data_IF_185611081015
#
_entry.id   IF_185611081015
#
_cell.length_a   1.000
_cell.length_b   1.000
_cell.length_c   1.000
_cell.angle_alpha   90.00
_cell.angle_beta   90.00
_cell.angle_gamma   90.00
#
_symmetry.space_group_name_H-M   'P 1'
#
loop_
_entity.id
_entity.type
_entity.pdbx_description
1 polymer ?
#
# COMPACT_ATOMS: atom_id res chain seq x y z
N UNK A 1 9.78 -24.82 30.19
CA UNK A 1 10.26 -23.76 31.00
C UNK A 1 10.74 -22.78 29.53
N UNK A 2 9.72 -22.28 29.04
CA UNK A 2 9.39 -20.85 28.64
C UNK A 2 9.98 -19.69 27.66
N UNK A 3 9.20 -20.52 26.39
CA UNK A 3 9.67 -19.67 25.02
C UNK A 3 9.01 -18.15 25.23
N UNK A 4 8.23 -17.77 25.77
CA UNK A 4 7.69 -16.44 26.13
C UNK A 4 8.77 -15.93 27.01
N UNK A 5 9.26 -16.17 28.14
CA UNK A 5 9.90 -15.52 28.32
C UNK A 5 12.21 -15.16 27.46
N UNK A 6 12.00 -16.44 26.48
CA UNK A 6 13.09 -16.33 25.89
C UNK A 6 12.58 -14.97 24.64
N UNK A 7 11.37 -14.69 24.01
CA UNK A 7 10.92 -13.96 23.41
C UNK A 7 10.48 -12.71 24.00
N UNK A 8 10.75 -12.50 25.28
CA UNK A 8 10.74 -11.00 25.92
C UNK A 8 11.74 -10.73 26.00
N UNK A 9 12.68 -11.43 26.35
CA UNK A 9 14.51 -11.23 26.88
C UNK A 9 14.92 -10.64 25.40
N UNK A 10 14.50 -11.60 24.36
CA UNK A 10 15.04 -11.07 22.91
C UNK A 10 14.61 -9.65 22.35
N UNK A 11 13.24 -9.48 22.84
CA UNK A 11 12.70 -8.24 22.28
C UNK A 11 13.10 -6.76 23.11
N UNK A 12 13.50 -7.18 24.65
CA UNK A 12 13.71 -6.17 25.44
C UNK A 12 15.64 -6.20 24.57
N UNK A 13 16.64 -6.88 24.06
CA UNK A 13 17.68 -6.94 24.02
C UNK A 13 17.49 -6.32 22.45
N UNK A 14 17.10 -6.37 21.70
CA UNK A 14 16.36 -5.33 20.26
C UNK A 14 15.63 -4.15 20.79
N UNK A 15 15.38 -3.88 21.35
CA UNK A 15 15.32 -2.60 22.94
C UNK A 15 16.45 -1.82 23.29
N UNK A 16 17.28 -2.57 23.45
CA UNK A 16 18.61 -1.89 24.58
C UNK A 16 19.34 -1.62 23.43
N UNK A 17 19.73 -2.76 22.18
CA UNK A 17 21.04 -2.31 21.04
C UNK A 17 20.31 -2.77 20.21
N UNK A 18 19.96 -1.96 19.29
CA UNK A 18 18.93 -1.64 17.83
C UNK A 18 20.42 -2.44 16.96
N UNK A 19 20.91 -4.15 17.08
CA UNK A 19 21.85 -4.45 16.31
C UNK A 19 21.42 -4.44 14.77
N UNK A 20 20.10 -4.53 14.64
CA UNK A 20 19.17 -4.31 13.03
C UNK A 20 19.69 -2.69 12.59
N UNK A 21 20.10 -1.89 13.26
CA UNK A 21 20.28 -0.61 12.36
C UNK A 21 21.92 -0.73 11.96
N UNK A 22 22.79 -1.72 12.72
CA UNK A 22 24.28 -1.86 12.37
C UNK A 22 23.69 -2.45 11.00
N UNK A 23 22.91 -3.12 10.78
CA UNK A 23 22.68 -4.62 9.85
C UNK A 23 22.20 -3.43 8.73
N UNK A 24 21.53 -2.28 9.06
CA UNK A 24 20.89 -1.48 7.75
C UNK A 24 22.05 -0.51 7.64
N UNK A 25 23.03 0.07 8.07
CA UNK A 25 24.14 0.88 7.90
C UNK A 25 25.08 0.26 7.18
N UNK A 26 25.59 -1.37 7.31
CA UNK A 26 26.31 -2.17 6.66
C UNK A 26 25.82 -2.28 5.53
N UNK A 27 25.15 -2.96 5.19
CA UNK A 27 24.34 -3.08 4.44
C UNK A 27 24.24 -1.69 2.87
N UNK A 28 23.77 -0.98 3.44
CA UNK A 28 23.88 0.39 2.68
C UNK A 28 25.33 0.97 2.41
N UNK A 29 26.19 0.87 3.24
CA UNK A 29 27.78 1.06 3.36
C UNK A 29 28.21 0.52 2.10
N UNK A 30 27.94 -0.79 2.07
CA UNK A 30 28.24 -1.87 1.39
C UNK A 30 27.68 -1.54 -0.34
N UNK A 31 26.88 -1.33 -0.62
CA UNK A 31 26.05 -0.69 -1.66
C UNK A 31 26.60 0.67 -1.98
N UNK A 32 26.64 1.38 -1.09
CA UNK A 32 27.00 2.74 -1.34
C UNK A 32 28.65 2.64 -2.15
N UNK A 33 29.67 2.20 -1.63
CA UNK A 33 30.73 1.91 -1.93
C UNK A 33 30.96 0.98 -2.93
N UNK A 34 29.78 0.13 -3.88
CA UNK A 34 29.82 -0.69 -4.80
C UNK A 34 30.26 -2.49 -4.54
N UNK A 35 30.60 -2.57 -2.72
CA UNK A 35 30.57 -3.94 -2.78
C UNK A 35 30.11 -4.94 -2.83
N UNK A 36 28.74 -4.39 -2.58
CA UNK A 36 27.47 -4.58 -3.31
C UNK A 36 26.80 -4.14 -4.15
N UNK A 37 26.63 -4.79 -5.08
CA UNK A 37 25.65 -4.19 -6.52
C UNK A 37 24.63 -5.06 -6.61
N UNK A 38 23.43 -4.63 -6.92
CA UNK A 38 22.40 -4.92 -7.46
C UNK A 38 22.14 -5.57 -8.96
N UNK A 39 21.39 -7.06 -8.85
CA UNK A 39 21.29 -7.52 -9.92
C UNK A 39 20.51 -6.76 -11.44
N UNK A 40 21.02 -7.13 -12.82
CA UNK A 40 20.65 -6.38 -13.69
C UNK A 40 19.62 -7.33 -14.43
N UNK A 41 18.41 -6.72 -14.70
CA UNK A 41 17.05 -7.39 -15.63
C UNK A 41 17.10 -6.56 -16.98
N UNK A 42 16.59 -7.29 -17.91
CA UNK A 42 16.81 -6.39 -19.29
C UNK A 42 15.51 -5.16 -19.27
N UNK A 43 14.56 -5.68 -18.63
CA UNK A 43 13.53 -4.35 -18.22
C UNK A 43 13.84 -3.13 -17.69
N UNK A 44 13.80 -2.13 -17.66
CA UNK A 44 13.62 -0.82 -16.77
C UNK A 44 13.35 -1.53 -15.68
N UNK A 45 13.80 -1.31 -14.17
CA UNK A 45 13.23 -1.04 -13.53
C UNK A 45 12.79 0.17 -12.54
N UNK A 46 11.53 0.45 -12.29
CA UNK A 46 11.02 1.36 -11.31
C UNK A 46 10.70 1.01 -9.88
N UNK A 47 11.40 1.37 -9.07
CA UNK A 47 11.00 1.47 -7.30
C UNK A 47 10.24 1.95 -7.03
N UNK A 48 9.06 1.88 -6.65
CA UNK A 48 7.95 2.48 -5.79
C UNK A 48 7.84 1.81 -4.12
N UNK A 49 8.60 3.13 -3.30
CA UNK A 49 8.79 2.80 -2.35
C UNK A 49 8.43 3.72 -1.06
N UNK A 50 9.03 3.54 -0.06
CA UNK A 50 9.33 4.29 1.38
C UNK A 50 9.82 4.22 2.20
N UNK A 51 10.42 5.36 2.88
CA UNK A 51 11.27 5.12 4.14
C UNK A 51 10.62 4.72 5.66
N UNK A 52 8.99 4.61 5.67
CA UNK A 52 8.89 4.70 6.56
C UNK A 52 7.51 3.51 7.09
N UNK A 53 7.25 2.71 8.13
CA UNK A 53 6.03 1.95 7.90
C UNK A 53 4.76 2.79 8.28
N UNK A 54 3.69 2.26 7.40
CA UNK A 54 2.19 2.89 7.43
C UNK A 54 1.73 2.59 6.08
N UNK A 55 0.78 3.76 6.05
CA UNK A 55 -0.18 3.92 4.90
C UNK A 55 0.28 4.68 4.19
N UNK A 56 1.71 5.11 3.65
CA UNK A 56 1.97 5.95 2.50
C UNK A 56 1.39 6.07 0.93
N UNK A 57 0.17 5.19 0.81
CA UNK A 57 0.07 5.61 -0.51
C UNK A 57 0.52 4.76 -2.00
N UNK A 58 1.69 3.53 -1.35
CA UNK A 58 2.40 2.81 -2.40
C UNK A 58 1.86 2.36 -3.61
N UNK A 59 0.22 1.35 -2.78
CA UNK A 59 -0.82 0.47 -4.28
C UNK A 59 -1.28 1.86 -4.96
N UNK A 60 -1.70 2.56 -4.51
CA UNK A 60 -2.28 3.48 -5.41
C UNK A 60 -1.70 4.42 -6.19
N UNK A 61 -0.15 4.45 -6.00
CA UNK A 61 0.96 5.35 -6.80
C UNK A 61 1.45 4.12 -7.53
N UNK A 62 1.93 2.90 -7.45
CA UNK A 62 1.64 1.83 -8.63
C UNK A 62 1.08 1.79 -9.50
N UNK A 63 -0.72 1.87 -9.51
CA UNK A 63 -1.64 1.42 -9.94
C UNK A 63 -1.47 2.71 -10.88
N UNK A 64 -1.13 3.71 -10.30
CA UNK A 64 -1.45 5.06 -10.98
C UNK A 64 -0.28 5.31 -12.12
N UNK A 65 1.40 4.99 -12.00
CA UNK A 65 2.26 4.79 -12.71
C UNK A 65 1.95 3.91 -13.77
N UNK A 66 1.47 2.85 -13.08
CA UNK A 66 1.09 1.74 -14.48
C UNK A 66 0.58 1.73 -15.34
N UNK A 67 -0.79 2.53 -15.00
CA UNK A 67 -1.85 3.04 -15.67
C UNK A 67 -0.97 4.42 -16.85
N UNK A 68 -0.43 4.75 -15.93
CA UNK A 68 0.42 5.98 -17.01
C UNK A 68 0.87 5.24 -17.96
N UNK A 69 2.30 4.63 -17.42
CA UNK A 69 3.24 3.92 -18.02
C UNK A 69 2.61 2.96 -19.68
N UNK A 70 1.90 2.48 -19.48
CA UNK A 70 0.64 1.39 -20.79
C UNK A 70 0.21 2.53 -21.25
N UNK A 71 -0.23 3.64 -20.79
CA UNK A 71 -0.77 4.94 -21.86
C UNK A 71 0.27 5.39 -22.87
N UNK A 72 1.12 5.24 -22.78
CA UNK A 72 2.49 5.96 -23.15
C UNK A 72 3.02 4.22 -24.12
N UNK A 73 2.64 3.20 -24.15
CA UNK A 73 2.75 2.27 -24.55
C UNK A 73 3.97 1.30 -24.24
N UNK A 74 4.28 1.15 -23.04
CA UNK A 74 4.89 0.52 -22.58
C UNK A 74 4.46 -0.78 -22.14
N UNK A 75 4.75 -1.74 -22.12
CA UNK A 75 4.29 -3.17 -21.37
C UNK A 75 5.00 -3.01 -20.23
N UNK A 76 3.50 -2.98 -18.81
CA UNK A 76 4.40 -2.90 -17.63
C UNK A 76 3.83 -4.41 -17.23
N UNK A 77 5.23 -4.64 -15.98
CA UNK A 77 4.89 -5.31 -15.28
C UNK A 77 5.13 -5.60 -13.67
N UNK A 78 4.16 -6.07 -13.02
CA UNK A 78 4.61 -5.41 -11.11
C UNK A 78 4.92 -6.69 -11.23
N UNK A 79 6.23 -6.39 -9.84
CA UNK A 79 6.52 -7.24 -8.61
C UNK A 79 6.04 -6.81 -7.62
N UNK A 80 5.02 -7.68 -6.36
CA UNK A 80 4.71 -7.57 -4.99
C UNK A 80 4.81 -8.49 -4.61
N UNK A 81 4.80 -8.45 -3.07
CA UNK A 81 5.00 -9.54 -2.40
C UNK A 81 4.22 -10.04 -1.55
N UNK A 82 2.62 -9.37 -2.06
CA UNK A 82 1.34 -10.12 -1.64
C UNK A 82 1.44 -10.08 -0.02
N UNK A 83 1.69 -9.17 0.15
CA UNK A 83 1.03 -9.17 1.63
C UNK A 83 0.20 -9.77 2.38
N UNK A 84 -0.22 -10.18 3.64
CA UNK A 84 -1.47 -11.04 4.06
C UNK A 84 -2.25 -12.39 3.60
N UNK A 85 -0.98 -12.63 1.92
CA UNK A 85 -0.71 -13.75 1.86
C UNK A 85 -1.34 -15.06 2.82
N UNK A 86 -1.72 -16.74 2.80
CA UNK A 86 -1.61 -17.27 3.46
C UNK A 86 -0.45 -18.42 3.04
N UNK A 87 0.15 -18.48 2.23
CA UNK A 87 1.54 -19.58 1.21
C UNK A 87 2.17 -18.19 0.95
N UNK A 88 3.10 -17.85 1.77
CA UNK A 88 4.39 -16.55 1.66
C UNK A 88 5.52 -17.02 0.90
N UNK A 89 5.68 -18.50 1.07
CA UNK A 89 6.76 -19.21 -0.05
C UNK A 89 6.60 -19.31 -1.64
N UNK A 90 5.38 -19.05 -2.33
CA UNK A 90 4.61 -19.65 -3.27
C UNK A 90 5.56 -18.51 -4.46
N UNK A 91 6.14 -18.27 -5.12
CA UNK A 91 6.31 -17.51 -6.05
C UNK A 91 5.24 -17.63 -7.63
N UNK A 92 4.17 -17.15 -8.16
CA UNK A 92 3.45 -17.02 -9.28
C UNK A 92 2.97 -15.98 -10.04
N UNK A 93 2.58 -15.90 -11.41
CA UNK A 93 2.06 -15.15 -12.27
C UNK A 93 0.82 -15.35 -11.82
N UNK A 94 0.25 -13.41 -11.19
CA UNK A 94 -1.45 -13.80 -11.35
C UNK A 94 -2.08 -13.96 -12.47
N UNK A 95 -2.80 -15.09 -11.97
CA UNK A 95 -4.21 -14.82 -12.90
C UNK A 95 -5.79 -14.94 -12.11
N UNK A 96 -6.06 -16.02 -11.27
CA UNK A 96 -7.38 -16.07 -10.83
C UNK A 96 -7.45 -16.22 -9.34
N UNK A 97 -6.20 -15.78 -8.31
CA UNK A 97 -5.89 -16.59 -7.66
C UNK A 97 -6.82 -15.38 -6.39
N UNK A 98 -7.60 -16.19 -5.08
CA UNK A 98 -8.07 -15.49 -4.57
C UNK A 98 -7.31 -14.27 -3.43
N UNK A 99 -8.08 -13.22 -2.88
CA UNK A 99 -6.97 -12.70 -1.57
C UNK A 99 -6.20 -13.42 -0.98
N UNK A 100 -6.42 -14.46 -0.23
CA UNK A 100 -6.26 -15.35 0.73
C UNK A 100 -5.05 -15.74 -0.04
N UNK A 101 -5.26 -16.10 -1.31
CA UNK A 101 -3.74 -16.88 -2.06
C UNK A 101 -2.72 -15.96 -2.48
N UNK A 102 -2.84 -14.80 -2.64
CA UNK A 102 -2.05 -13.89 -3.09
C UNK A 102 -2.17 -12.29 -2.60
N UNK A 103 -2.71 -12.09 -1.31
CA UNK A 103 -2.89 -10.66 -0.58
C UNK A 103 -4.15 -9.75 -1.28
N UNK A 104 -4.57 -9.22 -0.43
CA UNK A 104 -5.61 -8.12 -0.75
C UNK A 104 -5.26 -6.54 -1.50
N UNK A 105 -3.65 -6.26 -1.18
CA UNK A 105 -3.18 -5.37 -2.03
C UNK A 105 -3.23 -5.72 -3.26
N UNK A 106 -2.86 -6.86 -3.99
CA UNK A 106 -2.66 -7.63 -5.15
C UNK A 106 -4.06 -7.94 -5.73
N UNK A 107 -5.39 -8.30 -4.80
CA UNK A 107 -6.25 -8.10 -5.50
C UNK A 107 -6.77 -6.38 -6.03
N UNK A 108 -6.09 -5.34 -5.38
CA UNK A 108 -6.53 -4.31 -5.56
C UNK A 108 -6.01 -4.02 -6.99
N UNK A 109 -4.47 -3.76 -6.88
CA UNK A 109 -3.66 -3.92 -8.36
C UNK A 109 -3.94 -4.71 -9.18
N UNK A 110 -4.85 -5.73 -9.24
CA UNK A 110 -5.57 -6.14 -10.71
C UNK A 110 -6.37 -5.80 -11.04
N UNK A 111 -7.76 -5.25 -10.33
CA UNK A 111 -8.56 -5.07 -10.37
C UNK A 111 -8.61 -3.14 -10.65
N UNK A 112 -7.50 -2.13 -10.88
CA UNK A 112 -7.61 -1.18 -11.03
C UNK A 112 -5.88 -0.65 -11.72
N UNK A 113 -5.28 -1.90 -12.38
CA UNK A 113 -5.07 -1.68 -13.29
C UNK A 113 -5.22 -1.90 -14.96
N UNK A 114 -4.56 -2.09 -16.08
CA UNK A 114 -5.13 -2.53 -17.43
C UNK A 114 -5.18 -4.33 -17.44
N UNK A 115 -5.67 -4.36 -17.68
CA UNK A 115 -6.15 -6.20 -18.51
C UNK A 115 -4.67 -6.63 -18.92
N UNK A 116 -3.48 -5.65 -19.38
CA UNK A 116 -2.37 -6.21 -20.25
C UNK A 116 -1.22 -6.38 -18.93
N UNK A 117 -1.08 -5.69 -17.70
CA UNK A 117 -0.55 -5.12 -16.70
C UNK A 117 -0.06 -6.68 -15.70
N UNK A 118 1.08 -7.17 -16.33
CA UNK A 118 1.68 -8.60 -15.55
C UNK A 118 1.80 -8.54 -14.26
N UNK A 119 1.27 -9.21 -12.98
CA UNK A 119 1.16 -9.04 -11.88
C UNK A 119 1.85 -10.39 -11.58
N UNK A 120 3.49 -10.24 -10.95
CA UNK A 120 3.90 -11.25 -10.24
C UNK A 120 4.13 -11.28 -9.15
N UNK A 121 3.61 -12.08 -8.15
CA UNK A 121 3.54 -12.53 -6.66
C UNK A 121 4.70 -13.33 -6.09
N UNK A 122 5.99 -12.75 -5.30
CA UNK A 122 6.70 -13.25 -4.62
C UNK A 122 8.00 -12.57 -3.70
N UNK A 123 8.49 -13.04 -2.67
CA UNK A 123 9.47 -12.56 -2.17
C UNK A 123 10.65 -12.15 -2.79
N UNK A 124 11.36 -12.81 -3.62
CA UNK A 124 12.04 -12.71 -4.78
C UNK A 124 11.78 -11.98 -5.89
N UNK A 125 11.84 -10.62 -6.07
CA UNK A 125 11.94 -10.10 -6.68
C UNK A 125 12.77 -9.75 -8.11
N UNK A 126 13.68 -10.37 -7.49
CA UNK A 126 14.87 -10.64 -8.69
C UNK A 126 14.51 -11.75 -9.96
N UNK A 127 13.71 -12.82 -9.21
CA UNK A 127 13.37 -13.86 -9.97
C UNK A 127 12.18 -13.30 -10.44
N UNK A 128 11.32 -12.89 -9.48
CA UNK A 128 9.93 -12.12 -10.40
C UNK A 128 9.99 -10.94 -11.68
N UNK A 129 11.13 -10.42 -11.51
CA UNK A 129 11.51 -8.95 -12.32
C UNK A 129 11.89 -9.75 -13.90
N UNK A 130 12.98 -11.32 -13.66
CA UNK A 130 13.43 -11.68 -14.73
C UNK A 130 12.25 -12.62 -15.30
N UNK A 131 11.11 -13.09 -14.68
CA UNK A 131 10.04 -13.77 -15.11
C UNK A 131 9.18 -12.71 -15.86
N UNK A 132 8.90 -11.15 -15.47
CA UNK A 132 8.56 -10.52 -16.53
C UNK A 132 9.26 -9.72 -17.57
N UNK A 133 10.69 -9.38 -17.67
CA UNK A 133 11.12 -9.42 -18.14
C UNK A 133 11.10 -10.24 -19.83
N UNK A 134 11.34 -11.39 -19.53
CA UNK A 134 11.12 -12.59 -20.41
C UNK A 134 9.80 -12.93 -20.97
N UNK A 135 9.10 -12.50 -20.40
CA UNK A 135 7.55 -12.09 -20.95
C UNK A 135 7.19 -11.13 -21.50
N UNK A 136 8.15 -10.57 -22.04
CA UNK A 136 8.47 -9.01 -23.42
C UNK A 136 7.60 -7.81 -22.13
N UNK A 137 7.81 -7.61 -20.72
CA UNK A 137 8.06 -6.50 -20.51
C UNK A 137 8.97 -5.69 -20.40
N UNK A 138 8.85 -4.65 -20.86
CA UNK A 138 10.01 -3.54 -21.00
C UNK A 138 9.91 -2.78 -19.65
N UNK A 139 8.89 -2.62 -18.73
CA UNK A 139 9.39 -2.00 -17.70
C UNK A 139 8.50 -2.89 -16.92
N UNK A 140 9.20 -3.30 -15.55
CA UNK A 140 8.94 -3.76 -13.99
C UNK A 140 8.94 -2.54 -12.92
N UNK A 141 7.84 -2.28 -12.38
CA UNK A 141 7.14 -1.72 -11.41
C UNK A 141 7.54 -2.80 -10.02
N UNK A 142 8.33 -1.99 -8.87
CA UNK A 142 8.81 -3.00 -7.65
C UNK A 142 7.83 -2.40 -6.61
N UNK A 143 6.53 -3.07 -6.31
CA UNK A 143 5.72 -2.34 -4.95
C UNK A 143 6.47 -2.91 -4.06
N UNK A 144 6.99 -1.63 -3.09
CA UNK A 144 7.43 -1.66 -1.56
C UNK A 144 8.88 -2.09 -2.21
N UNK A 145 9.52 -1.21 -3.43
CA UNK A 145 11.33 -1.47 -3.77
C UNK A 145 11.91 -0.77 -3.02
N UNK A 146 12.25 0.35 -2.26
CA UNK A 146 13.09 0.93 -2.19
C UNK A 146 14.31 0.67 -1.09
N UNK A 147 13.68 -0.25 -0.33
CA UNK A 147 14.58 -1.25 0.72
C UNK A 147 15.36 -2.39 0.04
N UNK A 148 14.70 -2.86 -1.21
CA UNK A 148 15.50 -4.21 -1.69
C UNK A 148 16.64 -3.58 -2.67
N UNK A 149 17.90 -3.41 -2.33
CA UNK A 149 18.71 -2.72 -3.24
C UNK A 149 19.74 -4.25 -4.20
N UNK A 150 19.33 -5.39 -4.20
CA UNK A 150 20.14 -6.79 -4.48
C UNK A 150 19.27 -6.55 -5.92
N UNK A 151 18.73 -5.24 -6.30
CA UNK A 151 17.83 -5.79 -7.87
C UNK A 151 18.57 -4.07 -8.07
N UNK A 152 19.27 -4.45 -9.63
CA UNK A 152 19.40 -2.93 -10.23
C UNK A 152 17.95 -1.82 -10.35
N UNK A 153 18.22 -0.86 -10.21
CA UNK A 153 17.06 0.19 -10.73
C UNK A 153 17.38 1.45 -11.57
N UNK A 154 16.42 1.69 -12.56
CA UNK A 154 16.46 2.64 -13.16
C UNK A 154 15.71 3.78 -12.73
N UNK A 155 14.75 4.07 -11.86
CA UNK A 155 14.23 4.79 -11.14
C UNK A 155 13.72 4.16 -9.86
N UNK A 156 14.02 4.68 -8.23
CA UNK A 156 13.56 5.00 -6.86
C UNK A 156 13.13 6.46 -6.87
N UNK A 157 11.53 5.56 -7.40
CA UNK A 157 10.72 7.06 -6.54
C UNK A 157 10.08 6.44 -4.82
N UNK A 158 10.33 7.73 -3.88
CA UNK A 158 10.10 7.26 -2.65
C UNK A 158 8.46 8.34 -1.84
N UNK A 159 7.95 7.73 -1.44
CA UNK A 159 6.62 8.46 -0.67
C UNK A 159 7.00 8.84 0.19
N UNK A 160 6.41 9.97 0.25
CA UNK A 160 6.61 10.83 1.81
C UNK A 160 4.99 10.88 2.42
N UNK A 161 4.68 10.02 3.48
CA UNK A 161 3.45 10.06 3.87
C UNK A 161 3.34 10.97 5.22
N UNK A 162 2.19 11.52 5.82
CA UNK A 162 1.56 11.98 6.51
C UNK A 162 2.68 11.61 8.12
N UNK A 163 3.12 10.36 8.28
CA UNK A 163 3.22 9.73 9.25
C UNK A 163 4.92 10.34 9.11
N UNK A 164 5.48 10.87 8.06
CA UNK A 164 7.07 11.19 8.17
C UNK A 164 7.25 12.33 8.71
N UNK A 165 5.97 13.15 9.60
CA UNK A 165 6.28 14.53 9.97
C UNK A 165 5.84 14.48 11.71
N UNK A 166 5.46 13.23 12.29
CA UNK A 166 5.76 13.31 13.28
C UNK A 166 6.86 13.18 14.01
N UNK A 167 7.68 13.78 15.39
CA UNK A 167 8.55 13.79 15.43
C UNK A 167 9.12 11.95 16.50
N UNK A 168 7.82 11.51 16.44
CA UNK A 168 8.38 10.10 16.60
C UNK A 168 8.45 9.39 15.51
N UNK A 169 7.81 9.44 14.47
CA UNK A 169 8.45 8.90 13.07
C UNK A 169 10.02 9.07 12.65
N UNK A 170 10.13 10.10 13.24
CA UNK A 170 12.12 10.22 13.25
C UNK A 170 13.18 9.46 13.29
N UNK A 171 12.30 8.42 14.73
CA UNK A 171 13.23 7.68 14.72
C UNK A 171 12.95 6.58 14.21
N UNK A 172 13.93 5.30 13.66
CA UNK A 172 14.15 3.97 13.17
C UNK A 172 13.61 2.77 14.01
N UNK A 173 12.47 1.96 13.36
CA UNK A 173 11.68 1.19 14.26
C UNK A 173 12.75 0.57 14.92
N UNK A 174 12.70 -0.11 16.72
CA UNK A 174 11.34 -0.34 17.11
C UNK A 174 11.33 1.06 17.97
N UNK A 175 12.30 2.32 18.27
CA UNK A 175 11.86 3.64 18.34
C UNK A 175 10.83 4.38 17.75
N UNK A 176 10.99 4.51 16.23
CA UNK A 176 9.74 5.23 15.53
C UNK A 176 9.26 4.16 14.69
N UNK A 177 9.18 4.83 13.38
CA UNK A 177 8.37 4.45 12.06
C UNK A 177 9.19 4.14 10.98
N UNK A 178 10.25 5.01 11.19
CA UNK A 178 11.33 4.76 9.97
C UNK A 178 12.37 3.46 9.90
N UNK A 179 11.72 2.72 8.66
CA UNK A 179 12.75 1.51 8.15
C UNK A 179 14.20 1.83 7.58
N UNK A 180 14.49 3.26 7.34
CA UNK A 180 15.60 3.42 7.34
C UNK A 180 15.53 5.44 7.53
N UNK A 181 17.09 5.61 7.60
CA UNK A 181 17.41 6.92 8.15
C UNK A 181 16.70 7.75 7.12
N UNK A 182 16.69 8.85 7.24
CA UNK A 182 16.51 10.17 6.38
C UNK A 182 17.34 10.55 5.32
N UNK A 183 18.70 10.15 5.57
CA UNK A 183 19.68 10.37 4.74
C UNK A 183 19.90 9.73 3.56
N UNK A 184 18.98 8.14 3.45
CA UNK A 184 18.61 7.37 2.73
C UNK A 184 18.23 7.95 1.76
N UNK A 185 17.00 8.85 2.11
CA UNK A 185 16.21 9.84 0.61
C UNK A 185 17.33 10.56 -0.25
N UNK A 186 18.49 10.81 -0.19
CA UNK A 186 19.68 11.09 -1.32
C UNK A 186 19.80 10.12 -2.28
N UNK A 187 18.92 8.84 -2.28
CA UNK A 187 19.28 7.82 -3.05
C UNK A 187 17.77 7.94 -3.85
N UNK A 188 17.10 8.26 -3.89
CA UNK A 188 15.88 8.68 -4.31
C UNK A 188 16.19 9.40 -5.62
N UNK A 189 15.76 9.27 -6.56
CA UNK A 189 15.98 10.02 -7.64
C UNK A 189 14.43 10.60 -7.80
N UNK A 190 13.36 10.78 -7.16
CA UNK A 190 12.14 11.24 -7.54
C UNK A 190 11.30 11.09 -5.85
N UNK A 191 11.36 11.99 -5.02
CA UNK A 191 10.45 12.28 -3.99
C UNK A 191 9.11 12.54 -4.02
N UNK A 192 7.99 11.88 -3.71
CA UNK A 192 6.20 12.67 -3.61
C UNK A 192 6.25 12.37 -2.31
N UNK A 193 5.76 13.91 -2.04
CA UNK A 193 4.67 13.85 -0.50
C UNK A 193 3.25 13.30 -1.04
N UNK A 194 2.71 12.80 -0.34
CA UNK A 194 1.70 12.12 -0.50
C UNK A 194 0.39 12.55 0.34
N UNK A 195 -0.76 12.68 0.11
CA UNK A 195 -2.44 12.73 1.57
C UNK A 195 -1.97 14.20 1.63
N UNK A 196 -1.52 14.99 0.87
CA UNK A 196 -1.33 16.59 0.99
C UNK A 196 -2.29 17.39 1.28
N UNK A 197 -3.60 16.98 0.56
CA UNK A 197 -4.72 17.56 0.80
C UNK A 197 -5.66 17.22 2.56
N UNK A 198 -5.18 16.14 3.07
CA UNK A 198 -5.81 15.52 4.43
C UNK A 198 -4.24 16.13 5.29
N UNK A 199 -3.67 16.99 5.51
CA UNK A 199 -2.36 17.65 6.48
C UNK A 199 -2.10 18.63 5.86
N UNK A 200 -2.46 19.71 6.76
CA UNK A 200 -1.51 21.15 6.67
C UNK A 200 -0.03 21.13 6.76
N UNK A 201 0.69 21.06 6.05
CA UNK A 201 2.01 21.84 6.31
C UNK A 201 2.93 20.31 6.40
N UNK A 202 3.16 19.73 5.70
CA UNK A 202 4.13 18.68 6.24
C UNK A 202 5.70 19.07 6.91
N UNK A 203 6.49 20.16 6.33
CA UNK A 203 7.43 20.79 7.15
C UNK A 203 8.14 19.71 6.16
N UNK A 204 8.36 18.51 5.17
CA UNK A 204 9.09 17.44 4.73
C UNK A 204 9.20 18.61 3.07
N UNK A 205 10.42 18.58 2.52
CA UNK A 205 10.40 18.80 1.33
C UNK A 205 10.26 18.12 0.32
N UNK A 206 9.98 18.04 -0.84
CA UNK A 206 9.70 16.35 -1.78
C UNK A 206 9.74 17.09 -3.15
N UNK A 207 10.36 16.50 -3.78
CA UNK A 207 10.67 17.15 -5.71
C UNK A 207 8.81 17.31 -5.93
N UNK A 208 7.93 16.89 -5.74
CA UNK A 208 6.51 16.47 -5.98
C UNK A 208 5.83 16.44 -4.81
N UNK A 209 4.60 16.77 -5.19
CA UNK A 209 3.29 16.54 -4.03
C UNK A 209 1.98 15.99 -4.94
N UNK A 210 1.49 14.96 -4.23
CA UNK A 210 0.10 14.20 -4.68
C UNK A 210 -0.79 13.89 -4.03
N UNK A 211 -2.20 14.32 -4.03
CA UNK A 211 -3.08 14.64 -3.54
C UNK A 211 -4.19 13.03 -3.29
N UNK A 212 -4.69 12.93 -2.27
CA UNK A 212 -5.43 11.46 -2.58
C UNK A 212 -6.75 11.49 -2.89
N UNK A 213 -7.44 11.34 -3.72
CA UNK A 213 -8.75 11.27 -3.97
C UNK A 213 -9.51 10.23 -3.85
N UNK A 214 -10.64 10.13 -3.87
CA UNK A 214 -11.74 9.35 -3.91
C UNK A 214 -12.13 9.38 -5.80
N UNK A 215 -12.48 7.82 -6.20
CA UNK A 215 -13.14 8.00 -7.62
C UNK A 215 -14.60 7.88 -7.16
N UNK A 216 -15.73 8.70 -7.65
CA UNK A 216 -16.94 8.92 -7.73
C UNK A 216 -17.90 7.94 -7.65
N UNK A 217 -17.38 6.37 -8.70
CA UNK A 217 -17.69 5.51 -8.46
C UNK A 217 -17.56 4.62 -7.63
N UNK A 218 -18.28 3.77 -6.31
CA UNK A 218 -18.19 3.01 -5.07
C UNK A 218 -18.26 1.65 -5.75
N UNK A 219 -17.12 0.47 -5.30
CA UNK A 219 -17.84 -0.61 -5.18
C UNK A 219 -18.84 -0.78 -4.27
N UNK A 220 -19.86 -1.39 -4.50
CA UNK A 220 -21.19 -2.00 -3.63
C UNK A 220 -21.47 -3.26 -3.96
N UNK A 221 -22.33 -4.00 -2.94
CA UNK A 221 -22.97 -5.33 -2.76
C UNK A 221 -24.37 -4.90 -3.32
N UNK A 222 -24.77 -3.58 -3.51
CA UNK A 222 -26.19 -3.17 -3.58
C UNK A 222 -26.67 -2.40 -4.82
N UNK A 223 -27.19 -1.52 -5.10
CA UNK A 223 -27.38 -0.80 -6.09
C UNK A 223 -26.75 0.71 -6.33
N UNK A 224 -26.19 0.86 -5.10
CA UNK A 224 -25.06 2.38 -5.02
C UNK A 224 -23.84 2.41 -5.24
N UNK A 225 -23.95 2.90 -6.79
CA UNK A 225 -22.76 2.54 -7.85
C UNK A 225 -22.12 4.30 -7.56
N UNK A 226 -22.54 5.31 -6.95
CA UNK A 226 -21.82 6.76 -6.59
C UNK A 226 -21.63 7.70 -5.08
N UNK A 227 -20.75 7.80 -4.83
CA UNK A 227 -20.18 8.45 -3.19
C UNK A 227 -20.97 8.97 -2.79
N UNK A 228 -21.52 10.30 -3.69
CA UNK A 228 -22.45 11.53 -3.46
C UNK A 228 -24.01 10.80 -3.23
N UNK A 229 -24.01 9.38 -3.86
CA UNK A 229 -25.36 8.91 -2.84
C UNK A 229 -24.77 8.34 -1.31
N UNK A 230 -24.22 8.61 -0.85
CA UNK A 230 -23.79 7.85 0.48
C UNK A 230 -23.63 9.39 0.93
N UNK A 231 -23.52 10.74 0.70
CA UNK A 231 -23.97 12.04 1.44
C UNK A 231 -25.26 12.16 1.87
N UNK A 232 -24.85 12.70 2.96
CA UNK A 232 -26.06 13.09 3.80
C UNK A 232 -26.88 12.08 4.41
N UNK A 233 -26.63 10.53 3.89
CA UNK A 233 -27.20 9.41 4.55
C UNK A 233 -27.09 9.41 6.05
N UNK A 234 -28.19 8.80 6.94
CA UNK A 234 -27.80 8.37 8.42
C UNK A 234 -27.57 6.58 7.90
N UNK A 235 -27.53 6.43 8.80
CA UNK A 235 -26.78 4.66 9.24
C UNK A 235 -25.84 4.29 8.56
N UNK A 236 -24.89 4.85 8.69
CA UNK A 236 -24.16 4.24 8.01
C UNK A 236 -22.88 4.26 9.44
N UNK A 237 -22.30 2.73 9.17
CA UNK A 237 -20.84 2.60 10.05
C UNK A 237 -19.89 2.33 8.79
N UNK A 238 -18.78 2.49 9.40
CA UNK A 238 -17.38 2.72 8.28
C UNK A 238 -16.36 1.56 9.44
N UNK A 239 -16.10 0.47 8.33
CA UNK A 239 -15.21 -0.75 8.73
C UNK A 239 -13.85 -0.46 7.84
N UNK A 240 -13.26 -0.25 8.89
CA UNK A 240 -11.38 -0.75 7.79
C UNK A 240 -10.68 -1.87 8.94
N UNK A 241 -9.55 -2.09 8.19
CA UNK A 241 -7.96 -2.59 8.47
C UNK A 241 -7.01 -2.13 7.89
N UNK A 242 -7.10 -1.15 8.34
CA UNK A 242 -5.78 -0.94 7.68
C UNK A 242 -4.80 0.73 8.01
N UNK A 243 -3.81 0.57 7.87
CA UNK A 243 -2.60 0.97 8.64
C UNK A 243 -2.69 2.44 9.24
N UNK A 244 -3.34 3.38 8.37
CA UNK A 244 -3.93 4.56 8.57
C UNK A 244 -5.48 5.20 8.51
N UNK A 245 -6.56 4.41 9.80
CA UNK A 245 -7.37 4.96 9.73
C UNK A 245 -8.38 5.85 9.88
N UNK A 246 -7.35 7.18 10.43
CA UNK A 246 -7.44 8.43 10.54
C UNK A 246 -7.74 9.34 9.33
N UNK A 247 -6.57 8.69 8.21
CA UNK A 247 -6.70 9.28 6.91
C UNK A 247 -8.23 8.75 6.12
N UNK A 248 -8.74 7.53 6.17
CA UNK A 248 -9.85 7.19 6.06
C UNK A 248 -10.81 8.31 6.59
N UNK A 249 -11.34 8.19 7.57
CA UNK A 249 -11.88 9.16 8.57
C UNK A 249 -11.92 10.38 7.54
N UNK A 250 -11.44 11.17 8.03
CA UNK A 250 -10.75 12.69 6.99
C UNK A 250 -11.79 12.66 5.55
N UNK A 251 -11.10 11.07 4.75
CA UNK A 251 -11.40 11.03 3.53
C UNK A 251 -12.91 11.33 3.25
N UNK A 252 -13.96 10.31 4.36
CA UNK A 252 -14.99 10.53 4.35
C UNK A 252 -16.00 11.46 4.85
N UNK A 253 -15.54 12.33 5.75
CA UNK A 253 -15.64 13.48 6.13
C UNK A 253 -15.38 14.47 5.04
N UNK A 254 -14.65 14.91 4.29
CA UNK A 254 -14.42 15.72 3.53
C UNK A 254 -14.88 16.02 1.87
N UNK A 255 -15.56 14.28 1.88
CA UNK A 255 -16.82 14.11 1.36
C UNK A 255 -18.25 14.02 1.17
N UNK A 256 -18.86 14.71 2.23
CA UNK A 256 -19.68 15.30 3.01
C UNK A 256 -19.96 13.91 3.70
N UNK A 257 -19.58 12.46 3.59
CA UNK A 257 -19.95 11.02 4.55
C UNK A 257 -20.20 11.02 6.05
N UNK A 258 -21.45 11.22 6.61
CA UNK A 258 -21.31 11.21 8.00
C UNK A 258 -21.46 9.80 8.56
N UNK A 259 -20.07 9.56 9.12
CA UNK A 259 -20.15 7.88 10.17
C UNK A 259 -20.75 7.95 11.58
N UNK A 260 -22.20 7.27 11.35
CA UNK A 260 -22.29 7.38 12.91
C UNK A 260 -21.87 6.53 13.88
N UNK A 261 -20.89 5.12 13.28
CA UNK A 261 -19.81 4.59 14.05
C UNK A 261 -18.93 4.41 13.41
N UNK A 262 -18.02 3.81 13.76
CA UNK A 262 -16.62 3.03 13.26
C UNK A 262 -15.83 2.17 14.41
N UNK A 263 -15.62 1.41 13.08
CA UNK A 263 -14.90 -0.44 13.71
C UNK A 263 -13.48 -0.60 13.16
N UNK A 264 -12.57 0.04 13.49
CA UNK A 264 -11.34 -0.24 13.61
C UNK A 264 -10.86 -1.46 13.79
N UNK A 265 -10.32 -2.20 12.99
CA UNK A 265 -9.56 -3.49 13.03
C UNK A 265 -7.91 -3.20 12.76
N UNK A 266 -7.35 -4.29 13.46
CA UNK A 266 -5.65 -4.32 12.76
C UNK A 266 -5.61 -4.35 11.47
N UNK A 267 -4.16 -3.94 11.04
CA UNK A 267 -4.03 -3.91 9.45
C UNK A 267 -4.19 -5.75 9.17
N UNK A 268 -4.67 -5.72 7.99
CA UNK A 268 -4.63 -6.75 7.15
C UNK A 268 -5.90 -7.84 7.88
N UNK A 269 -6.63 -7.34 8.76
CA UNK A 269 -7.08 -8.14 9.65
C UNK A 269 -8.28 -8.81 8.43
N UNK A 270 -8.21 -10.72 8.52
CA UNK A 270 -8.81 -11.77 8.13
C UNK A 270 -10.22 -12.01 8.58
N UNK A 271 -11.56 -10.63 8.27
CA UNK A 271 -12.59 -10.79 8.73
C UNK A 271 -13.05 -12.26 8.90
N UNK A 272 -14.20 -12.83 10.07
CA UNK A 272 -14.88 -14.07 10.15
C UNK A 272 -15.93 -13.93 10.69
N UNK A 273 -16.75 -15.01 10.59
CA UNK A 273 -18.06 -15.09 11.12
C UNK A 273 -18.50 -14.61 12.20
N UNK A 274 -17.42 -14.55 12.87
CA UNK A 274 -17.77 -13.91 14.39
C UNK A 274 -17.90 -12.36 14.81
N UNK A 275 -16.48 -11.50 13.97
CA UNK A 275 -16.74 -9.87 13.42
C UNK A 275 -18.00 -9.74 12.69
N UNK A 276 -18.52 -10.44 11.73
CA UNK A 276 -19.84 -10.27 10.82
C UNK A 276 -21.12 -10.48 11.85
N UNK A 277 -21.15 -11.39 12.58
CA UNK A 277 -22.27 -11.51 13.46
C UNK A 277 -22.21 -10.08 14.88
N UNK A 278 -21.06 -9.57 14.65
CA UNK A 278 -20.75 -8.34 15.22
C UNK A 278 -21.27 -7.32 15.14
N UNK A 279 -20.62 -7.16 13.95
CA UNK A 279 -21.68 -5.92 12.99
C UNK A 279 -23.08 -5.98 13.06
N UNK A 280 -23.62 -7.28 12.59
CA UNK A 280 -24.71 -6.93 12.63
C UNK A 280 -25.50 -7.07 13.68
N UNK A 281 -24.99 -7.49 14.75
CA UNK A 281 -25.61 -7.50 15.84
C UNK A 281 -25.78 -5.60 16.57
N UNK A 282 -24.62 -4.96 15.82
CA UNK A 282 -24.79 -3.46 15.90
C UNK A 282 -25.35 -2.82 15.01
N UNK A 283 -25.73 -3.09 13.70
CA UNK A 283 -26.11 -2.48 13.23
C UNK A 283 -27.81 -2.31 13.68
N UNK A 284 -28.44 -3.85 13.69
CA UNK A 284 -29.68 -4.03 14.64
C UNK A 284 -30.15 -2.73 15.57
N UNK A 285 -28.87 -2.68 16.53
CA UNK A 285 -29.11 -2.10 17.54
C UNK A 285 -29.07 -0.54 17.52
N UNK A 286 -28.55 0.00 16.61
CA UNK A 286 -28.59 1.36 16.20
C UNK A 286 -28.60 1.67 15.02
N UNK A 287 -29.51 0.69 14.16
CA UNK A 287 -30.47 1.41 13.34
C UNK A 287 -29.29 1.55 11.82
N UNK A 288 -28.31 1.04 11.81
CA UNK A 288 -27.22 1.07 10.98
C UNK A 288 -27.72 0.28 9.52
N UNK A 289 -27.74 1.09 8.50
CA UNK A 289 -27.97 0.21 7.22
C UNK A 289 -27.02 -0.16 5.85
N UNK A 290 -25.96 0.99 6.49
CA UNK A 290 -24.86 0.64 5.23
C UNK A 290 -23.51 0.84 6.07
N UNK A 291 -22.94 -0.30 5.12
CA UNK A 291 -21.28 -0.45 5.83
C UNK A 291 -20.52 0.66 4.80
N UNK A 292 -19.52 1.33 5.26
CA UNK A 292 -19.06 2.13 4.35
C UNK A 292 -17.28 1.38 4.59
N UNK A 293 -16.72 1.22 3.58
CA UNK A 293 -15.21 0.11 4.13
C UNK A 293 -13.97 0.91 2.93
N UNK A 294 -12.82 0.43 3.01
CA UNK A 294 -11.98 0.71 2.06
C UNK A 294 -11.78 -0.33 0.93
N UNK A 295 -11.52 -0.19 -0.25
CA UNK A 295 -11.08 -1.47 -1.22
C UNK A 295 -10.30 -2.82 -0.79
N UNK A 296 -9.71 -2.31 0.20
CA UNK A 296 -9.08 -3.35 0.86
C UNK A 296 -9.88 -4.35 1.45
N UNK A 297 -10.48 -3.52 1.99
CA UNK A 297 -11.81 -4.59 3.17
C UNK A 297 -12.79 -5.04 2.49
N UNK A 298 -12.97 -4.50 2.04
CA UNK A 298 -14.07 -4.84 0.89
C UNK A 298 -14.16 -6.24 0.05
N UNK A 299 -12.77 -6.22 -0.51
CA UNK A 299 -11.92 -8.06 -1.16
C UNK A 299 -12.57 -8.80 -0.02
N UNK A 300 -12.55 -8.28 1.19
CA UNK A 300 -12.29 -9.37 2.57
C UNK A 300 -14.21 -9.31 2.57
N UNK A 301 -14.61 -8.25 2.69
CA UNK A 301 -15.96 -8.28 3.59
C UNK A 301 -17.44 -8.91 2.39
N UNK A 302 -16.72 -8.93 1.24
CA UNK A 302 -18.08 -9.28 -0.05
C UNK A 302 -17.76 -10.31 -0.02
N UNK A 303 -16.86 -11.58 0.44
CA UNK A 303 -17.15 -13.04 0.75
C UNK A 303 -18.24 -13.51 1.85
N UNK A 304 -19.02 -12.60 3.28
CA UNK A 304 -19.50 -12.78 3.30
C UNK A 304 -20.78 -12.03 3.44
N UNK A 305 -20.90 -11.61 2.07
CA UNK A 305 -22.25 -11.03 1.85
C UNK A 305 -23.72 -11.76 2.10
N UNK A 306 -23.48 -13.00 2.02
CA UNK A 306 -24.65 -13.29 2.42
C UNK A 306 -25.03 -13.27 3.78
N UNK A 307 -24.04 -13.47 4.68
CA UNK A 307 -23.96 -13.16 5.92
C UNK A 307 -24.30 -11.85 6.47
N UNK A 308 -23.90 -10.84 5.89
CA UNK A 308 -24.20 -9.36 6.10
C UNK A 308 -25.70 -9.58 5.93
N UNK A 309 -26.20 -8.48 7.07
CA UNK A 309 -27.69 -7.87 6.65
C UNK A 309 -27.90 -6.37 6.49
N UNK A 310 -26.82 -5.71 5.93
CA UNK A 310 -26.90 -4.58 5.77
C UNK A 310 -25.96 -4.31 4.37
N UNK A 311 -25.88 -3.22 3.70
CA UNK A 311 -25.00 -3.02 2.50
C UNK A 311 -23.94 -2.63 2.63
N UNK A 312 -22.85 -3.22 1.74
CA UNK A 312 -21.42 -3.13 1.83
C UNK A 312 -21.12 -2.07 0.42
N UNK A 313 -20.06 -0.94 0.58
CA UNK A 313 -19.88 -0.34 -0.24
C UNK A 313 -18.48 0.35 0.21
N UNK A 314 -17.71 0.05 -0.79
CA UNK A 314 -16.24 0.96 -0.99
C UNK A 314 -16.01 1.80 -1.26
N UNK A 315 -15.38 2.60 -0.99
CA UNK A 315 -14.46 3.83 -1.29
C UNK A 315 -13.03 3.52 -2.23
N UNK A 316 -12.97 4.07 -3.22
CA UNK A 316 -11.40 3.76 -3.95
C UNK A 316 -11.08 4.71 -4.14
N UNK A 317 -10.00 4.66 -3.14
CA UNK A 317 -9.05 5.92 -2.98
C UNK A 317 -7.94 5.78 -4.11
N UNK A 318 -7.68 6.99 -5.23
CA UNK A 318 -6.82 6.82 -6.31
C UNK A 318 -5.99 7.95 -5.87
N UNK A 319 -4.52 7.75 -6.10
CA UNK A 319 -3.42 9.03 -7.02
C UNK A 319 -3.73 9.61 -7.79
N UNK A 320 -3.37 11.02 -8.52
CA UNK A 320 -3.20 11.36 -9.21
C UNK A 320 -2.01 12.20 -9.54
N UNK A 321 -1.01 11.50 -10.56
CA UNK A 321 0.21 12.13 -10.64
C UNK A 321 -0.26 13.23 -11.61
N UNK A 322 0.79 14.03 -11.28
CA UNK A 322 0.41 15.55 -12.08
C UNK A 322 1.83 14.77 -13.76
N UNK A 323 1.24 16.45 -14.54
CA UNK A 323 2.08 15.99 -15.86
C UNK A 323 3.49 16.21 -15.51
N UNK A 324 3.90 17.20 -14.02
CA UNK A 324 5.82 17.21 -14.30
C UNK A 324 6.13 16.00 -13.49
N UNK A 325 5.44 14.73 -12.95
CA UNK A 325 5.91 13.70 -12.35
C UNK A 325 5.53 12.58 -13.76
N UNK A 326 4.80 12.76 -14.40
CA UNK A 326 4.66 11.83 -15.69
C UNK A 326 6.04 12.18 -16.67
N UNK A 327 6.60 13.95 -17.14
CA UNK A 327 7.71 13.93 -17.75
C UNK A 327 8.87 13.74 -17.07
N UNK A 328 9.11 13.58 -15.92
CA UNK A 328 10.00 13.86 -15.15
C UNK A 328 10.21 12.30 -15.52
N UNK A 329 9.57 10.92 -15.34
CA UNK A 329 9.87 9.78 -15.20
C UNK A 329 9.87 9.30 -16.81
N UNK A 330 9.38 9.94 -17.95
CA UNK A 330 9.45 9.60 -18.98
C UNK A 330 11.20 10.24 -19.39
N UNK A 331 11.39 11.54 -18.80
CA UNK A 331 12.97 11.73 -18.89
C UNK A 331 13.98 10.91 -18.61
N UNK A 332 13.92 10.10 -17.48
CA UNK A 332 14.28 9.28 -16.66
C UNK A 332 14.68 7.98 -17.41
N UNK A 333 13.08 7.67 -18.62
CA UNK A 333 13.36 5.96 -19.23
C UNK A 333 14.11 6.27 -20.68
N UNK A 334 14.61 7.77 -20.70
CA UNK A 334 15.08 7.61 -22.04
C UNK A 334 16.82 7.36 -21.55
#
# INVERSE_FOLDING_TARGET
>A
MNNKLLTHALSALLFVFPIHLIFIFLKNFLYDFGVLKGEKVDAKIISIGNIALGGTGKTPTTIAIANFLERNGYTVGIVTRGHGRENISNSFLLKNQSWKECGDEVVILKNNTSSNTRIFVSLDKIYAAKQLSNMGCNIVLLDDGFQHRRIGRDIDIVLLGPENQNKKCQLIYPYGLLREPFCYLKRADITISTKNNLIKNTGLESDYKMDLKIKEEVLSSSTIKNIHSLANKSGIVSVCSIGDPESFSKTLERNNINVDRKLIFPDHWPFSLYDIEKINRLALKENLKHIICTEKDFVKLVEFKQDLKIDINAVVMKHEISKEIEKDILNRLL
#
